data_IF_801743728243
#
_entry.id   IF_801743728243
#
_cell.length_a   1.000
_cell.length_b   1.000
_cell.length_c   1.000
_cell.angle_alpha   90.00
_cell.angle_beta   90.00
_cell.angle_gamma   90.00
#
_symmetry.space_group_name_H-M   'P 1'
#
loop_
_entity.id
_entity.type
_entity.pdbx_description
1 polymer ?
#
# COMPACT_ATOMS: atom_id res chain seq x y z
N UNK A 1 19.40 7.66 -0.12
CA UNK A 1 18.17 6.80 0.33
C UNK A 1 18.49 7.76 1.44
N UNK A 2 17.86 8.43 2.13
CA UNK A 2 17.99 8.95 3.65
C UNK A 2 16.43 7.99 4.15
N UNK A 3 16.94 6.95 4.67
CA UNK A 3 16.21 5.96 5.29
C UNK A 3 15.55 6.64 6.41
N UNK A 4 16.24 7.39 7.71
CA UNK A 4 15.46 7.87 8.66
C UNK A 4 14.68 8.97 8.49
N UNK A 5 14.71 10.11 7.53
CA UNK A 5 13.97 11.01 7.04
C UNK A 5 12.81 10.54 6.44
N UNK A 6 12.85 9.38 5.45
CA UNK A 6 12.23 8.94 4.99
C UNK A 6 11.03 8.38 6.25
N UNK A 7 11.59 7.51 6.82
CA UNK A 7 10.69 6.87 8.12
C UNK A 7 9.97 8.20 9.10
N UNK A 8 10.63 8.98 9.58
CA UNK A 8 10.00 9.88 10.13
C UNK A 8 9.65 10.88 9.78
N UNK A 9 9.56 11.41 8.15
CA UNK A 9 7.97 11.83 7.54
C UNK A 9 7.06 11.15 8.00
N UNK A 10 7.15 9.55 7.30
CA UNK A 10 6.10 8.95 6.72
C UNK A 10 5.60 8.82 8.16
N UNK A 11 6.16 8.58 9.47
CA UNK A 11 5.33 8.62 11.34
C UNK A 11 4.79 9.60 11.31
N UNK A 12 4.63 10.86 10.59
CA UNK A 12 4.07 12.19 11.06
C UNK A 12 3.30 12.22 10.57
N UNK A 13 3.21 11.86 9.07
CA UNK A 13 1.86 12.61 7.91
C UNK A 13 0.51 11.79 8.63
N UNK A 14 0.45 10.52 9.25
CA UNK A 14 -0.99 10.29 9.51
C UNK A 14 -1.64 10.95 10.73
N UNK A 15 -0.99 11.51 11.40
CA UNK A 15 -1.55 12.82 12.24
C UNK A 15 -1.09 14.34 12.21
N UNK A 16 -0.63 14.58 10.73
CA UNK A 16 -0.63 15.86 10.12
C UNK A 16 -1.55 16.51 10.36
N UNK A 17 -2.96 15.89 10.30
CA UNK A 17 -4.56 16.19 10.08
C UNK A 17 -5.16 15.47 10.72
N UNK A 18 -5.69 15.67 11.79
CA UNK A 18 -6.50 14.27 12.76
C UNK A 18 -8.11 14.62 12.53
N UNK A 19 -8.47 15.72 11.50
CA UNK A 19 -10.06 15.50 11.30
C UNK A 19 -10.06 14.46 10.06
N UNK A 20 -9.01 14.70 9.29
CA UNK A 20 -8.68 13.78 8.37
C UNK A 20 -8.62 12.22 8.19
N UNK A 21 -7.41 12.02 9.27
CA UNK A 21 -7.04 11.01 9.89
C UNK A 21 -8.35 9.94 10.29
N UNK A 22 -9.83 10.96 11.57
CA UNK A 22 -10.79 10.18 12.13
C UNK A 22 -11.85 10.32 11.27
N UNK A 23 -12.06 10.84 10.02
CA UNK A 23 -12.90 10.28 8.80
C UNK A 23 -12.03 9.08 8.03
N UNK A 24 -11.07 8.79 7.50
CA UNK A 24 -10.45 7.57 7.19
C UNK A 24 -10.83 6.48 8.10
N UNK A 25 -10.42 6.64 9.45
CA UNK A 25 -11.08 5.53 10.31
C UNK A 25 -12.31 5.65 10.69
N UNK A 26 -13.16 6.41 10.38
CA UNK A 26 -14.28 5.92 10.04
C UNK A 26 -15.16 5.05 9.10
N UNK A 27 -14.14 5.29 8.19
CA UNK A 27 -14.38 4.56 6.49
C UNK A 27 -13.86 3.16 7.37
N UNK A 28 -12.60 2.52 7.80
CA UNK A 28 -11.99 1.48 8.40
C UNK A 28 -13.11 1.13 9.28
N UNK A 29 -13.81 1.52 10.10
CA UNK A 29 -14.68 1.40 11.29
C UNK A 29 -15.52 0.82 10.31
N UNK A 30 -16.07 1.05 9.52
CA UNK A 30 -17.52 0.91 8.55
C UNK A 30 -16.87 -0.36 8.33
N UNK A 31 -15.94 -0.75 7.15
CA UNK A 31 -15.07 -1.83 6.64
C UNK A 31 -14.77 -2.50 7.75
N UNK A 32 -14.50 -2.77 8.55
CA UNK A 32 -14.44 -3.49 9.98
C UNK A 32 -15.47 -4.45 10.43
N UNK A 33 -16.83 -3.60 11.03
CA UNK A 33 -17.97 -3.73 11.03
C UNK A 33 -18.64 -4.57 10.23
N UNK A 34 -18.32 -4.51 8.96
CA UNK A 34 -18.82 -5.43 8.11
C UNK A 34 -18.29 -6.75 7.94
N UNK A 35 -16.86 -6.79 8.12
CA UNK A 35 -15.98 -7.72 7.63
C UNK A 35 -16.73 -9.04 9.11
N UNK A 36 -16.64 -8.35 10.43
CA UNK A 36 -16.68 -8.58 11.68
C UNK A 36 -18.47 -9.58 11.68
N UNK A 37 -19.25 -8.50 10.92
CA UNK A 37 -20.70 -9.09 10.89
C UNK A 37 -21.01 -10.36 10.27
N UNK A 38 -20.11 -10.23 8.88
CA UNK A 38 -19.93 -11.49 7.69
C UNK A 38 -19.83 -12.27 8.64
N UNK A 39 -18.67 -12.39 8.73
CA UNK A 39 -18.23 -13.69 10.10
C UNK A 39 -18.83 -14.12 10.65
N UNK A 40 -19.83 -13.35 11.55
CA UNK A 40 -21.11 -14.59 12.10
C UNK A 40 -21.76 -14.80 11.53
N UNK A 41 -22.46 -14.71 10.10
CA UNK A 41 -23.19 -15.48 9.30
C UNK A 41 -22.86 -16.76 8.84
N UNK A 42 -23.29 -17.70 8.99
CA UNK A 42 -23.14 -19.24 8.51
C UNK A 42 -23.53 -19.73 8.04
N UNK A 43 -24.35 -18.88 7.37
CA UNK A 43 -25.46 -19.42 6.36
C UNK A 43 -25.69 -18.07 5.34
N UNK A 44 -26.06 -18.27 3.86
CA UNK A 44 -26.56 -17.00 3.21
C UNK A 44 -27.83 -16.71 3.67
N UNK A 45 -27.97 -15.25 3.74
CA UNK A 45 -29.19 -14.64 3.76
C UNK A 45 -29.23 -13.09 3.54
N UNK A 46 -30.17 -12.85 3.60
CA UNK A 46 -31.00 -11.36 2.66
C UNK A 46 -29.56 -10.18 3.58
N UNK A 47 -29.79 -10.62 4.81
CA UNK A 47 -29.01 -9.86 5.71
C UNK A 47 -27.48 -9.68 5.56
N UNK A 48 -26.91 -10.90 5.17
CA UNK A 48 -25.86 -11.18 4.80
C UNK A 48 -25.26 -10.44 3.43
N UNK A 49 -25.99 -10.32 2.69
CA UNK A 49 -25.96 -9.16 1.27
C UNK A 49 -26.32 -7.68 1.33
N UNK A 50 -26.71 -6.87 2.86
CA UNK A 50 -26.74 -6.28 2.43
C UNK A 50 -25.67 -5.37 3.30
N UNK A 51 -25.35 -6.24 3.75
CA UNK A 51 -23.85 -6.30 4.58
C UNK A 51 -22.49 -5.54 4.33
N UNK A 52 -22.77 -6.70 3.24
CA UNK A 52 -21.04 -6.84 2.14
C UNK A 52 -21.46 -6.01 1.18
N UNK A 53 -22.68 -5.31 0.80
CA UNK A 53 -22.08 -3.81 -0.10
C UNK A 53 -21.39 -2.86 0.68
N UNK A 54 -21.86 -2.25 1.59
CA UNK A 54 -20.96 -1.20 2.46
C UNK A 54 -19.73 -1.57 3.06
N UNK A 55 -19.53 -2.80 2.94
CA UNK A 55 -17.88 -3.03 3.03
C UNK A 55 -17.23 -3.43 2.17
N UNK A 56 -17.94 -3.45 0.84
CA UNK A 56 -17.11 -3.78 -0.48
C UNK A 56 -16.68 -1.85 -0.87
N UNK A 57 -17.88 -1.96 -0.55
CA UNK A 57 -17.66 0.18 -0.88
C UNK A 57 -16.32 0.77 0.18
N UNK A 58 -16.62 0.51 1.24
CA UNK A 58 -15.90 1.18 2.35
C UNK A 58 -13.83 0.46 1.58
N UNK A 59 -14.35 -0.55 1.81
CA UNK A 59 -12.84 -1.46 0.97
C UNK A 59 -12.39 -0.82 -0.54
N UNK A 60 -12.61 -0.46 -1.22
CA UNK A 60 -12.92 0.37 -2.33
C UNK A 60 -12.22 1.52 -2.15
N UNK A 61 -12.98 2.85 -1.07
CA UNK A 61 -12.65 4.13 -0.78
C UNK A 61 -11.47 4.18 -0.19
N UNK A 62 -10.95 2.99 0.97
CA UNK A 62 -9.84 3.12 1.55
C UNK A 62 -8.87 2.76 0.36
N UNK A 63 -8.46 1.93 -0.68
CA UNK A 63 -8.07 1.64 -1.65
C UNK A 63 -7.11 2.82 -2.53
N UNK A 64 -8.92 3.35 -2.87
CA UNK A 64 -8.64 4.79 -3.50
C UNK A 64 -7.81 5.95 -2.62
N UNK A 65 -8.02 6.23 -1.77
CA UNK A 65 -7.90 6.61 -0.60
C UNK A 65 -6.47 7.11 -0.43
N UNK A 66 -5.44 5.71 -0.17
CA UNK A 66 -4.25 5.04 0.05
C UNK A 66 -3.33 5.44 -1.48
N UNK A 67 -4.09 5.46 -2.99
CA UNK A 67 -3.50 5.83 -4.00
C UNK A 67 -3.63 7.28 -3.82
N UNK A 68 -4.60 8.05 -3.38
CA UNK A 68 -4.80 9.63 -3.19
C UNK A 68 -3.36 9.93 -2.08
N UNK A 69 -3.25 9.54 -1.51
CA UNK A 69 -1.77 9.69 -0.37
C UNK A 69 -0.78 9.34 -0.97
N UNK A 70 -0.52 8.52 -1.58
CA UNK A 70 0.75 8.69 -2.57
C UNK A 70 0.85 9.77 -3.72
N UNK A 71 -0.13 9.82 -4.41
CA UNK A 71 -0.35 10.94 -5.39
C UNK A 71 0.25 12.44 -4.74
N UNK A 72 -0.81 12.30 -3.59
CA UNK A 72 -0.35 13.62 -2.79
C UNK A 72 0.96 14.11 -2.30
N UNK A 73 1.60 12.94 -1.65
CA UNK A 73 2.76 12.77 -1.11
C UNK A 73 3.81 12.54 -2.20
N UNK A 74 3.82 12.05 -3.24
CA UNK A 74 4.69 12.20 -4.00
C UNK A 74 5.11 14.02 -4.82
N UNK A 75 3.68 14.51 -5.05
CA UNK A 75 3.87 15.86 -5.33
C UNK A 75 4.50 16.59 -3.89
N UNK A 76 4.80 16.41 -2.95
CA UNK A 76 5.39 16.83 -1.98
C UNK A 76 4.29 17.59 -0.73
N UNK A 77 2.90 17.31 -0.91
CA UNK A 77 2.09 17.76 -0.13
C UNK A 77 2.27 16.76 1.49
N UNK A 78 2.43 17.85 2.46
CA UNK A 78 2.56 16.83 4.11
C UNK A 78 1.41 16.39 5.00
N UNK A 79 0.33 17.02 4.59
CA UNK A 79 -1.00 16.24 4.88
C UNK A 79 -1.44 15.45 4.19
N UNK A 80 -2.22 14.70 5.16
CA UNK A 80 -2.95 13.66 4.20
C UNK A 80 -4.24 13.76 3.30
N UNK A 81 -4.52 13.41 2.45
CA UNK A 81 -5.45 13.89 1.76
C UNK A 81 -6.70 14.32 1.67
N UNK A 82 -7.28 15.52 1.33
CA UNK A 82 -9.01 15.93 1.32
C UNK A 82 -9.75 14.56 1.22
N UNK A 83 -11.15 14.68 2.08
CA UNK A 83 -12.31 13.89 1.37
C UNK A 83 -12.95 14.27 0.72
N UNK A 84 -12.67 14.86 -0.84
CA UNK A 84 -13.29 14.75 -1.54
C UNK A 84 -13.28 14.14 -2.99
N UNK A 85 -14.22 14.58 -4.04
CA UNK A 85 -14.41 13.46 -5.10
C UNK A 85 -14.65 11.68 -4.57
N UNK A 86 -15.75 11.26 -4.28
CA UNK A 86 -16.00 10.28 -3.29
C UNK A 86 -15.75 9.24 -4.28
N UNK A 87 -16.49 9.29 -5.24
CA UNK A 87 -17.01 8.29 -6.63
C UNK A 87 -15.39 8.43 -7.65
N UNK A 88 -14.55 9.27 -7.58
CA UNK A 88 -13.30 8.92 -7.88
C UNK A 88 -12.16 7.95 -6.99
N UNK A 89 -12.59 8.46 -5.63
CA UNK A 89 -11.70 7.40 -4.68
C UNK A 89 -12.12 6.06 -5.14
N UNK A 90 -13.40 5.98 -5.45
CA UNK A 90 -14.30 4.87 -5.48
C UNK A 90 -13.50 3.58 -6.66
N UNK A 91 -13.35 4.79 -8.22
CA UNK A 91 -13.08 4.45 -9.04
C UNK A 91 -11.59 4.17 -9.11
N UNK A 92 -10.93 4.79 -8.66
CA UNK A 92 -9.36 4.83 -8.35
C UNK A 92 -8.85 3.64 -7.37
N UNK A 93 -9.62 3.06 -6.16
CA UNK A 93 -9.75 1.88 -5.71
C UNK A 93 -9.82 0.55 -5.90
N UNK A 94 -10.93 1.15 -7.33
CA UNK A 94 -11.21 -0.47 -8.70
C UNK A 94 -9.71 -0.97 -9.41
N UNK A 95 -9.21 0.53 -9.70
CA UNK A 95 -8.12 0.76 -10.39
C UNK A 95 -7.16 -0.36 -9.54
N UNK A 96 -6.97 0.09 -8.54
CA UNK A 96 -5.72 -0.86 -7.93
C UNK A 96 -5.85 -2.38 -7.74
N UNK A 97 -7.40 -2.42 -7.42
CA UNK A 97 -7.72 -3.61 -7.17
C UNK A 97 -7.64 -4.68 -8.60
N UNK A 98 -7.66 -4.25 -9.68
CA UNK A 98 -7.43 -4.99 -10.88
C UNK A 98 -5.71 -4.93 -11.15
N UNK A 99 -5.17 -3.74 -10.91
CA UNK A 99 -3.98 -4.23 -10.59
C UNK A 99 -3.06 -5.20 -9.89
N UNK A 100 -3.97 -5.11 -8.10
CA UNK A 100 -3.28 -6.19 -7.56
C UNK A 100 -3.67 -7.56 -8.11
N UNK A 101 -4.88 -7.60 -8.93
CA UNK A 101 -5.58 -9.14 -9.54
C UNK A 101 -4.32 -9.52 -10.64
N UNK A 102 -3.81 -8.70 -11.29
CA UNK A 102 -2.67 -8.71 -12.09
C UNK A 102 -1.39 -9.34 -11.72
N UNK A 103 -1.27 -8.36 -11.00
CA UNK A 103 0.08 -9.09 -10.10
C UNK A 103 -0.15 -9.84 -9.65
N UNK A 104 -0.77 -10.27 -8.58
CA UNK A 104 -1.50 -11.34 -7.97
C UNK A 104 -1.72 -12.55 -8.57
N UNK A 105 -1.92 -12.88 -9.28
CA UNK A 105 -2.65 -13.95 -10.09
C UNK A 105 -1.76 -14.88 -10.40
N UNK A 106 -0.18 -14.62 -10.56
CA UNK A 106 0.76 -15.51 -10.80
C UNK A 106 1.35 -16.49 -9.16
N UNK A 107 1.43 -15.04 -8.23
CA UNK A 107 1.46 -16.28 -6.81
C UNK A 107 0.09 -16.90 -6.18
N UNK A 108 -1.19 -16.43 -6.73
CA UNK A 108 -2.24 -16.56 -6.25
C UNK A 108 -2.30 -18.34 -6.37
N UNK A 109 -2.27 -18.58 -7.87
CA UNK A 109 -1.98 -19.57 -8.38
C UNK A 109 -1.13 -20.89 -7.85
N UNK A 110 -0.04 -20.35 -7.62
CA UNK A 110 1.04 -21.30 -6.79
C UNK A 110 0.52 -21.49 -5.48
N UNK A 111 0.06 -20.74 -4.79
CA UNK A 111 -0.20 -20.91 -3.60
C UNK A 111 -1.28 -22.08 -3.63
N UNK A 112 -2.34 -21.53 -4.58
CA UNK A 112 -3.82 -22.34 -4.28
C UNK A 112 -3.16 -24.27 -4.83
N UNK A 113 -2.32 -23.88 -5.34
CA UNK A 113 -1.63 -25.45 -6.01
C UNK A 113 -1.10 -26.04 -4.72
N UNK A 114 -0.26 -24.95 -3.74
CA UNK A 114 0.21 -25.52 -2.64
C UNK A 114 -0.49 -25.62 -1.47
N UNK A 115 -1.71 -25.31 -1.17
CA UNK A 115 -2.86 -25.42 -0.61
C UNK A 115 -3.78 -26.94 -0.85
N UNK A 116 -3.54 -26.66 -1.96
CA UNK A 116 -4.65 -28.41 -2.98
C UNK A 116 -3.68 -29.40 -2.73
N UNK A 117 -2.06 -29.48 -2.63
CA UNK A 117 -1.57 -30.18 -2.21
C UNK A 117 -1.60 -30.75 -0.89
N UNK A 118 -1.25 -29.72 0.16
CA UNK A 118 -1.21 -30.06 1.30
C UNK A 118 -3.14 -30.62 2.06
N UNK A 119 -3.88 -30.11 1.64
CA UNK A 119 -5.33 -30.68 1.74
C UNK A 119 -5.60 -31.76 1.40
N UNK A 120 -5.48 -31.72 0.32
CA UNK A 120 -5.80 -33.23 -0.62
C UNK A 120 -4.96 -34.42 -0.75
N UNK A 121 -3.57 -34.35 -0.59
CA UNK A 121 -2.11 -34.86 -0.91
C UNK A 121 -2.38 -36.16 0.17
N UNK A 122 -1.65 -36.74 -0.43
CA UNK A 122 -0.69 -37.71 0.21
C UNK A 122 -0.15 -37.42 1.15
N UNK A 123 0.58 -38.23 2.60
CA UNK A 123 1.93 -37.53 3.39
C UNK A 123 2.96 -37.21 2.23
N UNK A 124 3.68 -37.68 1.56
CA UNK A 124 4.64 -37.54 0.92
C UNK A 124 4.37 -36.11 -0.27
N UNK A 125 3.16 -36.15 -0.84
CA UNK A 125 2.80 -34.78 -1.73
C UNK A 125 2.14 -33.72 -0.25
N UNK A 126 2.15 -33.80 1.18
CA UNK A 126 1.75 -32.49 1.75
C UNK A 126 2.86 -31.76 1.73
N UNK A 127 4.69 -32.96 1.79
CA UNK A 127 6.03 -32.37 2.33
C UNK A 127 6.21 -31.29 1.30
N UNK A 128 5.94 -31.91 -0.39
CA UNK A 128 6.02 -30.82 -1.85
C UNK A 128 5.00 -29.78 -1.33
N UNK A 129 3.72 -29.77 -1.03
CA UNK A 129 2.82 -28.94 -1.14
C UNK A 129 3.13 -27.68 0.03
N UNK A 130 3.97 -28.25 1.08
CA UNK A 130 4.12 -27.32 1.81
C UNK A 130 5.60 -26.57 1.44
N UNK A 131 6.15 -27.10 0.41
CA UNK A 131 7.86 -26.10 -0.44
C UNK A 131 7.29 -25.49 -0.93
N UNK A 132 5.95 -25.52 -2.23
CA UNK A 132 5.31 -25.07 -3.27
C UNK A 132 4.75 -23.70 -2.30
N UNK A 133 4.40 -23.73 -1.11
CA UNK A 133 3.56 -22.84 -0.04
C UNK A 133 4.74 -21.82 -0.54
N UNK A 134 5.99 -22.02 0.43
CA UNK A 134 7.27 -21.42 0.85
C UNK A 134 7.77 -20.67 -0.80
N UNK A 135 8.11 -21.17 -1.80
CA UNK A 135 8.34 -20.53 -2.61
C UNK A 135 6.76 -19.71 -3.52
N UNK A 136 5.76 -20.30 -3.27
CA UNK A 136 4.71 -19.01 -3.62
C UNK A 136 5.02 -18.34 -2.78
N UNK A 137 4.91 -17.89 -1.46
CA UNK A 137 5.14 -16.95 -0.30
C UNK A 137 6.85 -16.11 -1.04
N UNK A 138 7.73 -16.55 -1.18
CA UNK A 138 8.31 -15.73 -1.94
C UNK A 138 8.43 -15.01 -2.69
N UNK A 139 7.76 -15.69 -3.81
CA UNK A 139 7.64 -14.82 -5.12
C UNK A 139 6.38 -13.97 -4.81
N UNK A 140 5.64 -14.38 -4.01
CA UNK A 140 4.42 -12.90 -3.43
C UNK A 140 4.98 -11.86 -2.90
N UNK A 141 5.76 -12.16 -2.40
CA UNK A 141 6.67 -10.83 -1.47
C UNK A 141 7.79 -10.48 -3.05
N UNK A 142 8.20 -10.79 -3.68
CA UNK A 142 9.33 -10.42 -4.61
C UNK A 142 7.88 -9.23 -5.62
N UNK A 143 7.08 -10.03 -6.11
CA UNK A 143 5.94 -9.43 -6.65
C UNK A 143 5.44 -7.92 -5.66
N UNK A 144 4.64 -8.04 -4.79
CA UNK A 144 4.70 -7.03 -4.10
C UNK A 144 6.03 -6.32 -3.75
N UNK A 145 6.99 -6.16 -4.21
CA UNK A 145 7.96 -4.93 -4.02
C UNK A 145 7.75 -4.06 -5.95
N UNK A 146 7.41 -5.13 -6.70
CA UNK A 146 7.23 -4.56 -7.80
C UNK A 146 5.87 -3.90 -7.96
N UNK A 147 4.90 -4.03 -7.37
CA UNK A 147 3.82 -3.31 -7.29
C UNK A 147 3.49 -2.54 -6.53
N UNK A 148 4.39 -2.02 -5.18
CA UNK A 148 4.55 -0.86 -4.34
C UNK A 148 4.80 0.10 -5.33
N UNK A 149 5.95 -0.11 -6.09
CA UNK A 149 6.70 0.81 -7.18
C UNK A 149 5.66 0.83 -8.64
N UNK A 150 5.11 -0.09 -8.71
CA UNK A 150 3.80 0.37 -9.54
C UNK A 150 2.81 0.88 -9.32
N UNK A 151 2.23 0.77 -7.94
CA UNK A 151 1.06 1.60 -8.10
C UNK A 151 1.86 2.94 -7.50
N UNK A 152 2.67 3.30 -6.90
CA UNK A 152 3.26 4.79 -7.09
C UNK A 152 3.52 4.96 -8.39
N UNK A 153 4.24 4.74 -9.35
CA UNK A 153 4.06 5.13 -10.57
C UNK A 153 2.70 5.28 -10.95
N UNK A 154 1.76 4.76 -11.00
CA UNK A 154 0.01 5.05 -11.33
C UNK A 154 -0.30 6.26 -10.38
N UNK A 155 0.06 6.26 -9.45
CA UNK A 155 -0.39 7.60 -8.26
C UNK A 155 0.25 8.62 -8.88
N UNK A 156 1.68 8.49 -9.59
CA UNK A 156 2.03 9.67 -10.47
C UNK A 156 1.85 9.92 -11.84
N UNK A 157 1.26 9.42 -12.37
CA UNK A 157 0.88 9.16 -13.75
C UNK A 157 -0.55 9.40 -14.08
N UNK A 158 -1.23 8.87 -12.94
CA UNK A 158 -3.24 9.10 -12.73
C UNK A 158 -3.50 7.66 -13.71
N UNK A 159 -2.70 6.87 -14.09
CA UNK A 159 -3.29 6.49 -15.79
C UNK A 159 -2.96 4.62 -14.87
N UNK A 160 -3.44 3.77 -15.35
CA UNK A 160 -3.25 2.35 -14.63
C UNK A 160 -2.35 1.86 -15.49
N UNK A 161 -2.39 2.12 -16.93
CA UNK A 161 -1.73 1.35 -17.81
C UNK A 161 -0.18 1.60 -16.97
N UNK A 162 0.24 2.92 -16.58
CA UNK A 162 1.76 3.42 -15.26
C UNK A 162 2.03 1.85 -14.66
N UNK A 163 0.66 1.71 -13.67
CA UNK A 163 1.29 0.61 -13.04
C UNK A 163 1.83 -0.61 -13.75
N UNK A 164 1.41 -1.47 -14.83
CA UNK A 164 2.00 -2.59 -15.91
C UNK A 164 3.28 -2.04 -16.47
N UNK A 165 3.78 -1.04 -16.22
CA UNK A 165 5.17 -0.82 -17.43
C UNK A 165 6.43 -1.15 -16.50
N UNK A 166 6.35 -2.69 -16.72
CA UNK A 166 7.50 -3.11 -15.71
C UNK A 166 8.88 -2.93 -16.22
N UNK A 167 9.21 -2.41 -17.40
CA UNK A 167 10.27 -1.58 -17.63
C UNK A 167 10.42 -0.71 -17.16
N UNK A 168 9.90 0.24 -16.63
CA UNK A 168 10.17 1.54 -16.40
C UNK A 168 9.76 1.51 -14.80
N UNK A 169 9.31 0.43 -14.50
CA UNK A 169 8.92 0.13 -13.11
C UNK A 169 10.54 -0.32 -12.59
N UNK A 170 10.97 -1.42 -13.43
CA UNK A 170 12.03 -2.43 -12.80
C UNK A 170 13.45 -1.19 -13.08
N UNK A 171 13.25 -0.42 -13.79
CA UNK A 171 14.33 0.51 -13.73
C UNK A 171 14.71 1.47 -12.70
N UNK A 172 13.33 1.78 -12.06
CA UNK A 172 12.86 3.00 -10.94
C UNK A 172 13.61 2.15 -9.74
N UNK A 173 13.41 0.55 -9.34
CA UNK A 173 13.68 -0.16 -8.80
C UNK A 173 15.55 -0.28 -8.88
N UNK A 174 16.11 -0.47 -9.75
CA UNK A 174 17.30 -0.46 -10.12
C UNK A 174 18.08 0.73 -9.37
N UNK A 175 17.36 1.92 -9.66
CA UNK A 175 17.62 3.13 -8.75
C UNK A 175 17.59 3.55 -7.53
N UNK A 176 16.55 2.98 -7.24
CA UNK A 176 16.00 2.95 -5.46
C UNK A 176 17.33 1.82 -4.86
N UNK A 177 17.91 0.83 -5.64
CA UNK A 177 18.66 -0.52 -5.25
C UNK A 177 17.46 -1.48 -4.70
N UNK A 178 17.67 -2.63 -5.06
CA UNK A 178 16.80 -3.98 -4.97
C UNK A 178 16.75 -4.23 -3.15
N UNK A 179 18.16 -3.98 -2.41
CA UNK A 179 18.52 -4.02 -1.27
C UNK A 179 17.39 -3.33 -0.40
N UNK A 180 18.08 -2.19 -0.59
CA UNK A 180 17.03 -0.77 -0.59
C UNK A 180 15.68 -0.56 0.01
N UNK A 181 15.06 -1.40 -0.78
CA UNK A 181 13.34 -1.94 -0.96
C UNK A 181 13.31 -2.68 -0.23
N UNK A 182 14.06 -3.60 -0.45
CA UNK A 182 13.74 -5.32 0.54
C UNK A 182 13.93 -4.35 1.89
N UNK A 183 14.91 -3.79 2.39
CA UNK A 183 15.55 -3.48 4.05
C UNK A 183 14.10 -2.68 4.18
N UNK A 184 13.28 -1.57 3.48
CA UNK A 184 12.56 -0.13 4.16
C UNK A 184 11.61 -0.70 4.09
N UNK A 185 10.41 -2.11 3.11
CA UNK A 185 9.99 -3.13 3.46
C UNK A 185 9.75 -3.91 4.74
N UNK A 186 11.08 -4.44 4.59
CA UNK A 186 10.95 -5.10 6.31
C UNK A 186 10.95 -4.51 7.45
N UNK A 187 11.44 -2.92 7.44
CA UNK A 187 11.17 -2.11 8.66
C UNK A 187 10.06 -1.41 8.66
N UNK A 188 8.97 -0.99 7.33
CA UNK A 188 8.24 -1.36 7.51
C UNK A 188 6.91 -2.31 8.16
N UNK A 189 7.70 -3.38 7.93
CA UNK A 189 6.52 -4.60 8.06
C UNK A 189 6.88 -4.78 9.78
N UNK A 190 8.33 -4.48 10.27
CA UNK A 190 8.35 -5.26 11.30
C UNK A 190 7.57 -3.58 12.60
N UNK A 191 7.54 -2.36 12.03
CA UNK A 191 7.07 -1.60 12.31
C UNK A 191 5.42 -1.79 12.24
N UNK A 192 5.19 -2.14 11.51
CA UNK A 192 3.13 -2.50 11.49
C UNK A 192 2.99 -3.75 12.83
N UNK A 193 3.41 -4.59 12.64
CA UNK A 193 4.01 -5.60 13.44
C UNK A 193 3.95 -5.48 15.01
N UNK A 194 4.57 -4.20 15.24
CA UNK A 194 4.57 -3.97 16.86
C UNK A 194 3.09 -2.91 17.08
N UNK A 195 2.87 -1.74 15.54
CA UNK A 195 1.75 -1.57 16.10
C UNK A 195 0.56 -2.47 16.10
N UNK A 196 0.54 -2.82 15.47
CA UNK A 196 -0.64 -4.10 15.54
C UNK A 196 -0.37 -4.93 17.03
N UNK A 197 0.55 -5.25 17.28
CA UNK A 197 0.65 -6.03 18.87
C UNK A 197 0.01 -4.95 19.78
N UNK A 198 0.45 -3.50 19.77
CA UNK A 198 0.10 -3.04 20.43
C UNK A 198 -1.57 -2.27 19.90
N UNK A 199 -2.33 -2.35 19.53
CA UNK A 199 -3.75 -2.63 18.80
C UNK A 199 -4.20 -3.90 19.94
N UNK A 200 -3.58 -5.07 19.52
CA UNK A 200 -4.11 -6.23 20.12
C UNK A 200 -4.61 -5.84 21.81
N UNK A 201 -3.28 -5.32 22.44
CA UNK A 201 -3.44 -4.99 24.07
C UNK A 201 -4.31 -4.02 24.17
N UNK A 202 -4.97 -2.92 23.51
CA UNK A 202 -5.79 -1.86 23.54
C UNK A 202 -7.18 -2.99 23.23
N UNK A 203 -7.59 -4.01 22.98
CA UNK A 203 -8.36 -4.83 22.52
C UNK A 203 -8.48 -6.30 23.66
N UNK A 204 -8.09 -5.97 24.92
CA UNK A 204 -8.25 -6.63 26.24
C UNK A 204 -9.68 -5.76 26.62
N UNK A 205 -10.11 -4.23 26.44
CA UNK A 205 -10.92 -4.30 26.42
C UNK A 205 -12.00 -4.29 25.23
N UNK A 206 -12.82 -5.19 25.86
CA UNK A 206 -14.11 -5.67 24.67
C UNK A 206 -14.65 -4.51 24.03
N UNK A 207 -14.76 -4.45 22.95
CA UNK A 207 -15.33 -3.46 21.89
C UNK A 207 -14.80 -2.23 21.83
N UNK A 208 -14.40 -1.60 23.20
CA UNK A 208 -13.40 -0.44 23.07
C UNK A 208 -11.93 0.17 22.20
N UNK A 209 -11.29 -1.69 22.38
CA UNK A 209 -10.21 -1.57 22.30
C UNK A 209 -10.46 -1.80 19.89
N UNK A 210 -11.42 -2.67 20.00
CA UNK A 210 -11.58 -2.79 18.02
C UNK A 210 -12.29 -1.32 17.29
N UNK A 211 -12.86 -0.76 18.20
CA UNK A 211 -13.31 0.68 17.61
C UNK A 211 -12.07 1.80 17.86
N UNK A 212 -10.56 1.86 18.66
CA UNK A 212 -9.43 2.53 18.68
C UNK A 212 -8.95 2.31 17.90
N UNK A 213 -8.53 1.02 17.82
CA UNK A 213 -7.67 0.28 16.20
C UNK A 213 -8.27 0.43 14.88
N UNK A 214 -9.82 0.42 15.36
CA UNK A 214 -10.33 0.79 13.54
C UNK A 214 -10.14 2.32 12.72
N UNK A 215 -10.41 3.39 14.31
CA UNK A 215 -10.43 4.67 14.07
C UNK A 215 -8.93 5.20 13.24
N UNK A 216 -8.22 4.79 14.84
CA UNK A 216 -6.88 5.41 14.98
C UNK A 216 -5.69 4.67 13.90
N UNK A 217 -4.98 3.13 14.74
CA UNK A 217 -4.72 2.29 14.44
C UNK A 217 -4.20 2.37 12.94
N UNK A 218 -5.45 1.08 12.63
CA UNK A 218 -5.57 1.08 11.05
C UNK A 218 -5.36 2.10 9.83
N UNK A 219 -5.71 3.36 10.28
CA UNK A 219 -5.59 4.33 9.19
C UNK A 219 -4.46 4.83 9.35
N UNK A 220 -3.95 5.23 10.74
CA UNK A 220 -2.25 5.32 10.92
C UNK A 220 -1.39 4.42 10.02
N UNK A 221 -1.43 3.24 10.25
CA UNK A 221 -1.17 2.43 9.86
C UNK A 221 -0.55 2.19 8.00
N UNK A 222 -2.00 2.74 7.63
CA UNK A 222 -2.22 2.41 6.17
C UNK A 222 -1.84 3.79 5.59
N UNK A 223 -1.95 5.30 6.11
CA UNK A 223 -1.32 6.32 6.06
C UNK A 223 0.24 6.30 6.02
N UNK A 224 1.13 5.40 7.05
CA UNK A 224 2.29 5.79 7.15
C UNK A 224 2.70 4.72 6.03
N UNK A 225 2.24 3.78 5.52
CA UNK A 225 3.04 2.99 4.38
C UNK A 225 2.86 3.63 3.28
N UNK A 226 1.70 4.34 3.04
CA UNK A 226 1.63 4.94 1.80
C UNK A 226 2.53 6.07 1.27
N UNK A 227 2.46 7.11 2.72
CA UNK A 227 3.49 7.99 2.58
C UNK A 227 5.43 7.44 2.17
N UNK A 228 5.13 6.57 3.16
CA UNK A 228 6.54 6.16 2.68
C UNK A 228 6.76 5.29 1.70
N UNK A 229 5.95 4.55 0.77
CA UNK A 229 6.04 4.22 -0.18
C UNK A 229 6.44 5.51 -1.77
N UNK A 230 5.39 6.61 -1.30
CA UNK A 230 5.51 7.67 -2.43
C UNK A 230 7.19 8.66 -1.93
N UNK A 231 7.64 8.27 -0.85
CA UNK A 231 8.37 9.52 -0.70
C UNK A 231 9.62 7.95 -1.11
N UNK A 232 9.75 7.15 -1.49
CA UNK A 232 10.81 5.89 -2.30
C UNK A 232 10.46 5.91 -3.52
N UNK A 233 9.60 5.99 -3.78
CA UNK A 233 9.44 6.51 -5.54
C UNK A 233 9.56 7.70 -6.07
N UNK A 234 9.65 8.74 -5.14
CA UNK A 234 9.78 10.58 -5.21
C UNK A 234 11.49 10.16 -5.59
N UNK A 235 12.20 9.39 -5.08
CA UNK A 235 13.88 9.61 -5.03
C UNK A 235 14.15 9.15 -6.28
N UNK A 236 12.90 8.21 -6.96
CA UNK A 236 13.52 7.95 -8.51
C UNK A 236 13.07 9.23 -9.72
N UNK A 237 12.06 9.85 -9.19
CA UNK A 237 11.59 11.08 -9.95
C UNK A 237 12.81 11.86 -10.30
N UNK A 238 13.45 12.25 -11.47
CA UNK A 238 14.43 13.54 -11.62
C UNK A 238 13.50 14.86 -11.53
N UNK A 239 13.89 15.70 -10.76
CA UNK A 239 13.25 16.93 -10.00
C UNK A 239 13.37 17.63 -11.99
N UNK A 240 12.75 18.21 -12.19
CA UNK A 240 12.32 19.20 -13.54
C UNK A 240 13.52 20.20 -13.46
N UNK A 241 14.37 20.39 -12.38
CA UNK A 241 14.96 21.58 -12.61
C UNK A 241 16.60 21.23 -12.46
N UNK A 242 17.04 20.13 -12.49
CA UNK A 242 18.62 19.45 -12.22
C UNK A 242 19.31 19.48 -13.90
N UNK A 243 18.34 19.17 -15.09
CA UNK A 243 18.97 19.28 -16.38
C UNK A 243 18.89 20.48 -16.59
N UNK A 244 18.58 22.29 -16.39
CA UNK A 244 18.68 23.17 -16.59
C UNK A 244 19.94 24.01 -15.68
N UNK A 245 20.54 23.42 -14.66
CA UNK A 245 21.41 23.94 -14.05
C UNK A 245 22.88 23.42 -14.55
N UNK A 246 22.69 22.25 -15.23
CA UNK A 246 23.98 21.35 -15.73
C UNK A 246 24.35 21.99 -17.34
N UNK A 247 23.24 22.76 -18.25
CA UNK A 247 23.38 23.88 -18.90
C UNK A 247 23.65 24.97 -18.46
N UNK A 248 24.12 25.71 -18.22
CA UNK A 248 24.34 26.88 -17.89
C UNK A 248 25.82 26.88 -17.21
N UNK A 249 26.37 26.01 -16.90
CA UNK A 249 27.72 25.91 -17.06
C UNK A 249 29.04 26.58 -17.70
N UNK A 250 29.55 27.51 -17.83
CA UNK A 250 30.60 28.42 -18.31
C UNK A 250 30.28 28.58 -20.06
N UNK A 251 30.43 30.00 -20.64
CA UNK A 251 31.55 30.63 -20.96
C UNK A 251 31.48 32.54 -20.69
N UNK A 252 32.62 32.28 -19.84
CA UNK A 252 33.48 33.17 -19.07
C UNK A 252 34.58 33.84 -20.95
N UNK A 253 33.71 34.98 -21.28
CA UNK A 253 34.72 35.77 -22.28
C UNK A 253 34.48 37.18 -22.10
N UNK A 254 35.17 37.39 -21.33
CA UNK A 254 36.02 38.65 -21.93
C UNK A 254 35.58 39.79 -22.87
N UNK A 255 35.24 40.58 -22.03
CA UNK A 255 34.85 41.74 -23.12
C UNK A 255 36.56 42.89 -22.80
N UNK A 256 36.95 42.97 -24.37
CA UNK A 256 38.62 43.71 -24.37
C UNK A 256 38.42 45.32 -23.71
N UNK A 257 38.93 45.93 -22.97
CA UNK A 257 39.36 47.85 -23.07
C UNK A 257 37.57 48.59 -23.41
#
# INVERSE_FOLDING_TARGET
MEMGNILSESFKYPVSNWKRLLIFGLIFLIYQFCIIGVSRFSRISVLLLILIIPGIIAYFIIMGYRLRAMETSIKGENEAPTFNKWSQMLLDGLKVFVVAIIYGFIPAMIIGLGFFMVIVGSSLMKISGALVLIVGGILLFGVTLIMVIGLSNMAYQGKIDAALEFAEITSKIKKIGWLNLIVIMIILGVINILLAAAAVLLSVIPILGIFLASIIVCPYMDLFIARAYALIYKETIDEPGESLMEGVGISDESLPV
#
